data_IF_763248456809
#
_entry.id   IF_763248456809
#
_cell.length_a   1.000
_cell.length_b   1.000
_cell.length_c   1.000
_cell.angle_alpha   90.00
_cell.angle_beta   90.00
_cell.angle_gamma   90.00
#
_symmetry.space_group_name_H-M   'P 1'
#
loop_
_entity.id
_entity.type
_entity.pdbx_description
1 polymer ?
#
# COMPACT_ATOMS: atom_id res chain seq x y z
N UNK A 1 -20.26 -36.34 -76.41
CA UNK A 1 -19.18 -35.49 -75.14
C UNK A 1 -19.46 -35.82 -73.96
N UNK A 2 -18.36 -36.57 -72.91
CA UNK A 2 -18.83 -36.67 -71.58
C UNK A 2 -18.18 -35.00 -70.96
N UNK A 3 -18.91 -35.10 -70.23
CA UNK A 3 -18.57 -34.01 -69.02
C UNK A 3 -18.50 -34.50 -67.71
N UNK A 4 -17.96 -35.01 -66.79
CA UNK A 4 -17.75 -35.49 -65.50
C UNK A 4 -17.94 -34.68 -64.43
N UNK A 5 -18.81 -34.75 -63.55
CA UNK A 5 -18.47 -33.44 -62.16
C UNK A 5 -17.23 -34.09 -61.19
N UNK A 6 -17.10 -32.15 -61.15
CA UNK A 6 -15.66 -32.52 -59.68
C UNK A 6 -16.54 -32.61 -58.36
N UNK A 7 -15.79 -33.23 -57.48
CA UNK A 7 -16.40 -33.70 -56.07
C UNK A 7 -15.81 -32.32 -55.26
N UNK A 8 -16.91 -31.58 -54.55
CA UNK A 8 -16.83 -30.43 -53.53
C UNK A 8 -15.97 -31.27 -52.82
N UNK A 9 -15.02 -30.81 -52.11
CA UNK A 9 -14.23 -30.42 -50.87
C UNK A 9 -15.14 -29.71 -49.81
N UNK A 10 -15.24 -30.36 -48.83
CA UNK A 10 -16.35 -29.56 -47.44
C UNK A 10 -14.70 -29.24 -46.80
N UNK A 11 -14.59 -28.37 -46.83
CA UNK A 11 -13.73 -28.19 -45.08
C UNK A 11 -14.41 -28.00 -43.65
N UNK A 12 -14.37 -28.73 -43.12
CA UNK A 12 -14.99 -28.54 -41.55
C UNK A 12 -13.83 -27.93 -40.39
N UNK A 13 -14.64 -27.18 -40.34
CA UNK A 13 -13.51 -26.24 -39.56
C UNK A 13 -14.04 -26.38 -37.67
N UNK A 14 -12.66 -27.63 -37.19
CA UNK A 14 -12.67 -27.84 -36.24
C UNK A 14 -12.31 -26.22 -35.19
N UNK A 15 -13.16 -25.73 -34.65
CA UNK A 15 -13.16 -25.01 -33.30
C UNK A 15 -12.25 -25.49 -32.32
N UNK A 16 -11.55 -25.45 -32.35
CA UNK A 16 -10.32 -26.33 -30.38
C UNK A 16 -11.18 -25.04 -29.61
N UNK A 17 -11.78 -25.83 -28.99
CA UNK A 17 -12.42 -24.38 -27.62
C UNK A 17 -10.78 -24.83 -26.39
N UNK A 18 -10.00 -24.16 -26.46
CA UNK A 18 -8.77 -24.05 -25.27
C UNK A 18 -9.27 -23.82 -24.63
N UNK A 19 -10.06 -24.55 -23.25
CA UNK A 19 -10.48 -24.40 -22.13
C UNK A 19 -9.26 -23.84 -21.74
N UNK A 20 -8.93 -22.68 -20.82
CA UNK A 20 -8.23 -22.53 -20.00
C UNK A 20 -8.27 -22.85 -18.56
N UNK A 21 -7.55 -23.75 -18.29
CA UNK A 21 -7.64 -24.26 -17.04
C UNK A 21 -6.91 -23.24 -15.65
N UNK A 22 -7.74 -22.43 -15.35
CA UNK A 22 -7.17 -21.43 -13.96
C UNK A 22 -6.34 -22.57 -13.04
N UNK A 23 -4.92 -22.67 -13.54
CA UNK A 23 -3.89 -23.21 -12.73
C UNK A 23 -4.08 -22.11 -11.20
N UNK A 24 -4.60 -22.97 -9.93
CA UNK A 24 -4.38 -22.76 -8.53
C UNK A 24 -2.95 -22.29 -8.76
N UNK A 25 -2.49 -20.94 -8.19
CA UNK A 25 -0.90 -21.00 -7.90
C UNK A 25 -0.76 -21.76 -6.66
N UNK A 26 0.74 -22.26 -6.62
CA UNK A 26 1.06 -23.22 -5.80
C UNK A 26 0.90 -22.44 -4.68
N UNK A 27 0.29 -23.24 -3.42
CA UNK A 27 0.31 -22.79 -1.99
C UNK A 27 1.37 -22.07 -1.52
N UNK A 28 2.00 -21.06 -0.85
CA UNK A 28 3.03 -20.10 -1.03
C UNK A 28 3.30 -20.67 0.38
N UNK A 29 4.46 -21.23 0.48
CA UNK A 29 4.60 -21.10 2.40
C UNK A 29 4.90 -20.00 3.09
N UNK A 30 4.11 -19.84 4.01
CA UNK A 30 4.18 -18.28 4.36
C UNK A 30 4.73 -18.71 5.59
N UNK A 31 5.59 -18.01 6.43
CA UNK A 31 6.41 -17.46 7.12
C UNK A 31 4.94 -17.00 8.74
N UNK A 32 5.34 -17.67 9.84
CA UNK A 32 4.68 -17.02 10.88
C UNK A 32 5.44 -15.91 11.39
N UNK A 33 3.81 -15.14 11.76
CA UNK A 33 3.89 -13.62 11.75
C UNK A 33 4.68 -12.99 13.18
N UNK A 34 6.01 -12.83 13.32
CA UNK A 34 6.56 -12.46 14.21
C UNK A 34 5.96 -11.65 15.54
N UNK A 35 6.14 -11.62 16.87
CA UNK A 35 5.72 -10.19 17.93
C UNK A 35 6.58 -9.38 17.25
N UNK A 36 6.24 -8.10 17.16
CA UNK A 36 6.38 -6.58 16.84
C UNK A 36 6.86 -6.85 15.34
N UNK A 37 6.02 -7.40 14.48
CA UNK A 37 6.09 -7.17 12.95
C UNK A 37 5.49 -5.85 12.47
N UNK A 38 6.31 -4.38 12.07
CA UNK A 38 5.81 -3.35 11.70
C UNK A 38 5.95 -3.09 10.03
N UNK A 39 4.86 -2.68 9.35
CA UNK A 39 4.57 -1.94 8.34
C UNK A 39 5.76 -0.46 7.97
N UNK A 40 5.94 -0.25 7.72
CA UNK A 40 6.40 1.22 7.37
C UNK A 40 6.34 1.52 6.40
N UNK A 41 5.28 3.04 6.01
CA UNK A 41 4.95 3.53 5.18
C UNK A 41 5.14 5.05 4.89
N UNK A 42 5.61 5.47 4.15
CA UNK A 42 5.50 7.01 3.92
C UNK A 42 4.78 7.45 2.39
N UNK A 43 3.90 8.53 2.55
CA UNK A 43 3.23 9.07 1.82
C UNK A 43 3.41 10.52 1.11
N UNK A 44 2.99 10.64 -0.18
CA UNK A 44 3.24 12.00 -0.72
C UNK A 44 4.40 12.34 -1.54
N UNK A 45 5.33 11.02 -1.68
CA UNK A 45 6.62 11.84 -2.36
C UNK A 45 7.44 12.74 -1.83
N UNK A 46 7.54 13.30 -0.57
CA UNK A 46 7.94 14.35 0.11
C UNK A 46 10.00 14.32 0.02
N UNK A 47 10.34 15.25 -0.47
CA UNK A 47 11.85 15.54 -0.36
C UNK A 47 12.75 14.67 0.64
N UNK A 48 12.53 15.00 1.62
CA UNK A 48 12.90 14.32 2.55
C UNK A 48 12.80 12.77 2.78
N UNK A 49 12.07 12.24 1.77
CA UNK A 49 12.34 10.98 1.27
C UNK A 49 13.44 10.26 1.38
N UNK A 50 13.97 11.12 -0.13
CA UNK A 50 15.49 10.29 -0.60
C UNK A 50 16.37 11.37 0.34
N UNK A 51 16.20 12.71 0.52
CA UNK A 51 17.25 13.36 1.23
C UNK A 51 17.53 12.84 2.99
N UNK A 52 17.12 12.08 3.30
CA UNK A 52 16.85 11.94 4.89
C UNK A 52 16.24 10.57 5.33
N UNK A 53 15.08 10.18 5.13
CA UNK A 53 14.17 9.16 5.60
C UNK A 53 14.61 7.73 5.32
N UNK A 54 15.08 7.65 3.39
CA UNK A 54 15.92 6.52 3.56
C UNK A 54 16.96 5.97 3.86
N UNK A 55 18.02 6.34 3.67
CA UNK A 55 19.46 6.86 4.56
C UNK A 55 19.19 6.33 6.19
N UNK A 56 18.53 6.93 6.88
CA UNK A 56 17.88 6.35 8.32
C UNK A 56 17.33 5.36 8.47
N UNK A 57 16.31 4.87 8.30
CA UNK A 57 15.87 3.78 7.31
C UNK A 57 16.64 2.52 7.26
N UNK A 58 17.49 2.81 6.02
CA UNK A 58 18.65 1.89 5.80
C UNK A 58 19.48 1.33 6.62
N UNK A 59 19.79 2.47 7.44
CA UNK A 59 21.26 2.83 8.81
C UNK A 59 20.88 1.70 9.16
N UNK A 60 19.25 1.01 9.92
CA UNK A 60 18.51 0.10 11.47
C UNK A 60 18.28 -1.29 10.03
N UNK A 61 18.61 -0.90 9.06
CA UNK A 61 18.11 -2.33 8.41
C UNK A 61 17.24 -2.67 7.97
N UNK A 62 16.20 -1.55 7.96
CA UNK A 62 14.79 -1.61 8.08
C UNK A 62 14.15 -1.62 6.10
N UNK A 63 13.37 -2.64 5.98
CA UNK A 63 12.43 -2.40 4.68
C UNK A 63 11.08 -1.08 5.42
N UNK A 64 10.28 -0.27 3.91
CA UNK A 64 9.52 0.81 3.96
C UNK A 64 9.24 0.96 2.32
N UNK A 65 8.33 1.42 2.14
CA UNK A 65 7.06 1.43 1.33
C UNK A 65 7.04 3.48 1.20
N UNK A 66 7.24 3.35 0.00
CA UNK A 66 7.39 4.83 -0.48
C UNK A 66 5.64 4.67 -1.36
N UNK A 67 5.19 5.69 -1.41
CA UNK A 67 3.61 5.60 -1.56
C UNK A 67 3.24 7.06 -2.89
N UNK A 68 3.61 6.55 -3.99
CA UNK A 68 3.72 7.62 -4.83
C UNK A 68 2.69 8.39 -5.21
N UNK A 69 2.82 9.87 -5.43
CA UNK A 69 1.72 10.31 -6.23
C UNK A 69 2.09 11.51 -7.10
N UNK A 70 1.64 12.26 -7.98
CA UNK A 70 1.98 13.09 -8.70
C UNK A 70 1.15 14.38 -8.63
N UNK A 71 0.34 14.17 -7.82
CA UNK A 71 -0.71 15.74 -7.12
C UNK A 71 0.21 16.49 -5.72
N UNK A 72 -0.33 16.90 -5.37
CA UNK A 72 -0.01 17.94 -4.23
C UNK A 72 1.15 18.90 -4.78
N UNK A 73 1.30 19.27 -5.45
CA UNK A 73 2.20 20.10 -6.52
C UNK A 73 3.22 19.09 -6.56
N UNK A 74 3.83 18.14 -6.58
CA UNK A 74 4.89 16.80 -7.42
C UNK A 74 5.17 17.57 -8.42
N UNK A 75 4.54 18.19 -9.29
CA UNK A 75 5.00 17.77 -10.95
C UNK A 75 5.72 19.89 -10.77
N UNK A 76 5.39 20.30 -10.00
CA UNK A 76 6.22 22.08 -10.12
C UNK A 76 6.95 22.27 -9.06
N UNK A 77 6.45 21.93 -7.35
CA UNK A 77 7.70 22.12 -6.34
C UNK A 77 8.73 21.45 -6.15
N UNK A 78 9.31 20.82 -7.14
CA UNK A 78 10.84 19.98 -6.94
C UNK A 78 11.44 20.57 -5.80
N UNK A 79 11.30 21.63 -4.77
CA UNK A 79 11.84 21.87 -3.29
C UNK A 79 11.43 21.35 -2.28
N UNK A 80 10.42 20.92 -2.33
CA UNK A 80 9.69 20.25 -1.54
C UNK A 80 9.23 18.70 -1.96
N UNK A 81 8.59 18.29 -3.26
CA UNK A 81 8.95 17.20 -3.58
C UNK A 81 9.94 16.22 -4.30
N UNK A 82 9.83 15.12 -4.39
CA UNK A 82 10.68 14.16 -4.83
C UNK A 82 10.50 14.40 -6.46
N UNK A 83 12.00 14.02 -7.21
CA UNK A 83 11.50 13.75 -8.81
C UNK A 83 11.35 11.99 -9.11
N UNK A 84 11.15 11.62 -10.44
CA UNK A 84 10.90 10.43 -10.73
C UNK A 84 12.15 9.75 -10.32
N UNK A 85 13.49 10.82 -10.96
CA UNK A 85 14.89 10.36 -11.03
C UNK A 85 15.43 9.62 -9.51
N UNK A 86 15.08 10.66 -8.44
CA UNK A 86 15.08 10.13 -6.80
C UNK A 86 13.94 9.27 -6.95
N UNK A 87 13.01 8.74 -6.82
CA UNK A 87 12.28 7.81 -6.58
C UNK A 87 12.54 6.18 -7.23
N UNK A 88 13.56 6.31 -8.50
CA UNK A 88 13.91 5.25 -8.82
C UNK A 88 15.35 5.26 -7.61
N UNK A 89 15.62 5.82 -7.53
CA UNK A 89 17.32 6.07 -6.81
C UNK A 89 16.42 5.46 -5.35
N UNK A 90 15.48 5.51 -4.76
CA UNK A 90 14.63 4.90 -3.25
C UNK A 90 14.59 3.58 -4.01
N UNK A 91 14.10 2.92 -5.11
CA UNK A 91 13.86 1.56 -5.38
C UNK A 91 15.27 0.68 -5.41
N UNK A 92 16.28 1.19 -6.29
CA UNK A 92 17.87 1.35 -6.23
C UNK A 92 17.97 0.76 -4.74
N UNK A 93 17.91 1.69 -3.89
CA UNK A 93 18.45 1.24 -2.44
C UNK A 93 17.56 0.20 -1.76
N UNK A 94 16.54 0.03 -2.35
CA UNK A 94 16.20 -1.54 -1.99
C UNK A 94 14.49 -1.50 -1.46
N UNK A 95 13.85 -0.22 -1.49
CA UNK A 95 13.11 0.27 -0.71
C UNK A 95 11.45 -0.13 -1.57
N UNK A 96 10.32 -0.47 -1.50
CA UNK A 96 9.25 -0.51 -2.54
C UNK A 96 8.49 0.96 -2.96
N UNK A 97 8.55 0.62 -3.74
CA UNK A 97 8.00 2.46 -4.38
C UNK A 97 6.60 1.85 -5.07
N UNK A 98 5.38 2.23 -4.10
CA UNK A 98 4.09 1.78 -4.40
C UNK A 98 2.99 3.03 -4.91
N UNK A 99 1.65 2.56 -5.13
CA UNK A 99 0.96 3.65 -5.87
C UNK A 99 -0.04 4.54 -4.61
N UNK A 100 0.19 5.97 -4.82
CA UNK A 100 -0.71 6.49 -4.23
C UNK A 100 -1.70 8.02 -5.21
N UNK A 101 -1.68 7.01 -6.52
CA UNK A 101 -2.89 7.39 -7.39
C UNK A 101 -2.15 8.80 -7.82
N UNK A 102 -3.08 9.55 -9.32
CA UNK A 102 -2.01 10.42 -10.14
C UNK A 102 -2.26 11.80 -9.31
N UNK A 103 -3.17 12.15 -8.99
CA UNK A 103 -3.86 13.01 -8.29
C UNK A 103 -4.18 13.29 -7.24
N UNK A 104 -4.01 12.33 -6.47
CA UNK A 104 -4.15 12.32 -4.85
C UNK A 104 -5.78 13.10 -4.42
N UNK A 105 -6.70 12.12 -5.36
CA UNK A 105 -8.09 12.40 -5.51
C UNK A 105 -8.99 12.08 -4.08
N UNK A 106 -9.96 12.75 -3.78
CA UNK A 106 -11.17 11.92 -2.87
C UNK A 106 -11.22 10.30 -3.81
N UNK A 107 -10.77 9.81 -3.16
CA UNK A 107 -11.17 8.09 -4.14
C UNK A 107 -12.57 8.02 -3.98
N UNK A 108 -13.35 8.10 -2.65
CA UNK A 108 -14.51 7.58 -2.59
C UNK A 108 -16.01 8.29 -3.57
N UNK A 109 -15.53 9.49 -3.89
CA UNK A 109 -16.19 10.55 -5.28
C UNK A 109 -15.93 10.32 -6.62
N UNK A 110 -15.05 9.38 -7.29
CA UNK A 110 -15.03 8.93 -8.30
C UNK A 110 -15.43 7.60 -8.90
N UNK A 111 -15.76 7.87 -10.09
CA UNK A 111 -16.15 6.98 -10.72
C UNK A 111 -15.47 5.29 -10.98
N UNK A 112 -15.83 4.35 -11.37
CA UNK A 112 -14.78 2.74 -11.42
C UNK A 112 -13.50 3.55 -12.45
N UNK A 113 -14.06 3.70 -13.62
CA UNK A 113 -13.13 4.28 -14.80
C UNK A 113 -12.24 5.46 -14.42
N UNK A 114 -12.34 6.29 -13.76
CA UNK A 114 -11.02 7.18 -13.28
C UNK A 114 -10.58 6.72 -11.99
N UNK A 115 -11.13 5.88 -11.13
CA UNK A 115 -10.02 5.22 -10.75
C UNK A 115 -9.26 4.41 -10.64
N UNK A 116 -9.63 3.66 -12.28
CA UNK A 116 -8.64 3.03 -12.83
C UNK A 116 -7.61 3.90 -13.45
N UNK A 117 -8.06 4.75 -14.09
CA UNK A 117 -6.95 5.77 -14.83
C UNK A 117 -5.92 6.44 -13.56
N UNK A 118 -6.24 6.95 -12.19
CA UNK A 118 -5.46 7.14 -11.57
C UNK A 118 -5.23 6.26 -11.17
N UNK A 119 -4.98 5.27 -10.96
CA UNK A 119 -3.80 4.21 -10.82
C UNK A 119 -3.36 3.58 -11.59
N UNK A 120 -3.90 3.56 -12.80
CA UNK A 120 -2.99 2.99 -14.11
C UNK A 120 -1.56 4.04 -14.79
N UNK A 121 -1.93 5.60 -14.39
CA UNK A 121 -0.97 6.34 -14.60
C UNK A 121 0.31 6.26 -13.69
N UNK A 122 -0.02 5.93 -12.43
CA UNK A 122 1.25 5.14 -11.66
C UNK A 122 2.18 4.37 -12.06
N UNK A 123 1.11 3.09 -12.51
CA UNK A 123 1.90 2.13 -12.95
C UNK A 123 2.58 2.41 -13.99
N UNK A 124 2.06 3.10 -15.41
CA UNK A 124 2.78 3.56 -16.16
C UNK A 124 4.28 4.48 -16.28
N UNK A 125 4.06 5.48 -15.16
CA UNK A 125 5.27 6.06 -14.44
C UNK A 125 6.37 5.32 -14.25
N UNK A 126 6.19 4.38 -13.09
CA UNK A 126 6.67 3.26 -12.49
C UNK A 126 7.93 2.37 -13.58
N UNK A 127 6.91 1.93 -14.57
CA UNK A 127 7.66 1.53 -16.25
C UNK A 127 8.54 1.84 -16.72
N UNK A 128 8.06 3.49 -16.59
CA UNK A 128 8.93 4.57 -17.46
C UNK A 128 10.21 4.79 -16.97
N UNK A 129 10.23 4.27 -15.75
CA UNK A 129 11.32 4.45 -14.76
C UNK A 129 11.93 2.69 -13.89
N UNK A 130 11.82 1.72 -14.80
CA UNK A 130 12.12 0.93 -14.56
C UNK A 130 11.60 0.36 -13.32
N UNK A 131 10.51 1.12 -12.96
CA UNK A 131 10.41 0.43 -11.55
C UNK A 131 9.02 -0.19 -11.76
N UNK A 132 9.13 -1.74 -10.93
CA UNK A 132 8.51 -2.79 -11.13
C UNK A 132 6.92 -2.27 -11.05
N UNK A 133 6.16 -3.04 -11.83
CA UNK A 133 4.91 -2.65 -11.49
C UNK A 133 4.20 -2.91 -9.92
N UNK A 134 3.65 -1.54 -9.10
CA UNK A 134 2.86 -1.47 -7.56
C UNK A 134 2.13 -2.66 -7.37
N UNK A 135 2.09 -3.19 -6.53
CA UNK A 135 1.06 -4.30 -6.01
C UNK A 135 0.52 -3.91 -4.83
N UNK A 136 0.97 -2.71 -3.82
CA UNK A 136 0.62 -2.21 -2.81
C UNK A 136 -0.25 -0.73 -2.86
N UNK A 137 -1.20 -0.43 -2.11
CA UNK A 137 -1.55 1.31 -2.73
C UNK A 137 -2.11 1.67 -1.37
N UNK A 138 -2.05 3.15 -1.22
CA UNK A 138 -2.51 3.51 -0.01
C UNK A 138 -3.43 4.78 -0.74
N UNK A 139 -4.70 4.40 0.30
CA UNK A 139 -5.96 5.41 0.00
C UNK A 139 -5.50 6.99 -0.07
N UNK A 140 -5.32 7.92 -1.02
CA UNK A 140 -5.40 9.13 -1.02
C UNK A 140 -6.40 9.92 0.40
N UNK A 141 -5.88 10.72 1.44
CA UNK A 141 -6.74 11.13 2.57
C UNK A 141 -7.59 10.13 3.19
N UNK A 142 -7.37 8.99 2.97
CA UNK A 142 -7.89 7.88 3.79
C UNK A 142 -9.25 7.37 3.15
N UNK A 143 -9.70 7.85 1.73
CA UNK A 143 -10.93 8.09 1.18
C UNK A 143 -10.95 6.66 0.58
N UNK A 144 -11.77 6.22 0.85
CA UNK A 144 -12.34 4.63 -0.01
C UNK A 144 -13.59 4.55 -0.05
N UNK A 145 -14.14 3.37 -0.94
CA UNK A 145 -15.69 2.70 -1.21
C UNK A 145 -15.07 1.51 -1.61
N UNK A 146 -16.37 0.72 -1.83
CA UNK A 146 -16.42 -0.48 -2.36
C UNK A 146 -15.74 -0.76 -3.74
N UNK A 147 -16.01 0.51 -4.52
CA UNK A 147 -15.38 0.24 -6.46
C UNK A 147 -14.19 0.34 -6.04
N UNK A 148 -13.57 0.96 -4.76
CA UNK A 148 -12.07 1.24 -4.99
C UNK A 148 -11.86 -0.07 -4.74
N UNK A 149 -11.88 -0.98 -3.65
CA UNK A 149 -11.45 -2.38 -3.41
C UNK A 149 -11.96 -3.07 -4.42
N UNK A 150 -13.08 -3.25 -5.55
CA UNK A 150 -12.64 -3.76 -6.77
C UNK A 150 -12.11 -3.43 -7.61
N UNK A 151 -11.69 -2.36 -7.96
CA UNK A 151 -10.92 -1.88 -9.38
C UNK A 151 -9.71 -2.63 -8.21
N UNK A 152 -8.70 -2.00 -7.63
CA UNK A 152 -7.82 -2.71 -6.98
C UNK A 152 -7.77 -4.37 -6.94
N UNK A 153 -8.99 -4.96 -7.12
CA UNK A 153 -8.85 -6.34 -7.05
C UNK A 153 -8.70 -6.94 -8.67
N UNK A 154 -9.60 -6.25 -9.46
CA UNK A 154 -9.60 -6.42 -10.69
C UNK A 154 -7.57 -5.98 -11.30
N UNK A 155 -6.87 -5.03 -10.94
CA UNK A 155 -5.92 -4.89 -11.14
C UNK A 155 -4.99 -5.39 -10.40
N UNK A 156 -5.06 -6.50 -9.45
CA UNK A 156 -4.18 -7.73 -9.23
C UNK A 156 -3.72 -7.04 -8.00
N UNK A 157 -3.96 -6.01 -6.96
CA UNK A 157 -2.87 -5.93 -6.06
C UNK A 157 -2.95 -6.59 -5.05
N UNK A 158 -2.21 -6.37 -4.43
CA UNK A 158 -2.34 -7.05 -3.28
C UNK A 158 -2.77 -6.83 -1.39
N UNK A 159 -2.21 -5.65 -1.17
CA UNK A 159 -2.36 -5.06 -0.17
C UNK A 159 -3.17 -3.27 -0.20
N UNK A 160 -3.77 -2.73 0.53
CA UNK A 160 -4.09 -1.65 0.10
C UNK A 160 -4.31 -0.73 1.74
N UNK A 161 -3.67 0.00 2.06
CA UNK A 161 -3.38 0.94 3.72
C UNK A 161 -4.75 1.68 3.14
N UNK A 162 -5.22 1.87 4.27
CA UNK A 162 -6.43 3.44 4.88
C UNK A 162 -6.15 3.73 6.24
N UNK A 163 -6.90 4.66 6.29
CA UNK A 163 -6.31 5.35 7.89
C UNK A 163 -6.90 4.84 8.83
N UNK A 164 -6.97 5.32 10.18
CA UNK A 164 -7.41 5.13 11.26
C UNK A 164 -8.69 4.74 11.58
N UNK A 165 -9.64 5.90 11.37
CA UNK A 165 -10.67 6.04 10.62
C UNK A 165 -11.91 4.66 10.36
N UNK A 166 -12.79 4.19 10.54
CA UNK A 166 -13.57 4.95 11.84
C UNK A 166 -13.60 4.15 13.02
N UNK A 167 -12.98 3.21 13.51
CA UNK A 167 -12.47 2.80 14.32
C UNK A 167 -11.67 4.22 15.60
N UNK A 168 -11.02 4.65 15.08
CA UNK A 168 -10.54 5.40 15.95
C UNK A 168 -10.76 7.01 15.46
N UNK A 169 -10.89 8.26 15.88
CA UNK A 169 -10.41 9.28 15.93
C UNK A 169 -9.52 9.65 15.12
N UNK A 170 -9.75 10.11 14.17
CA UNK A 170 -8.59 11.18 12.72
C UNK A 170 -8.64 12.37 13.18
N UNK A 171 -7.37 12.84 14.50
CA UNK A 171 -7.06 13.78 14.85
C UNK A 171 -6.42 15.31 13.93
N UNK A 172 -6.33 14.72 12.77
CA UNK A 172 -5.51 15.37 11.29
C UNK A 172 -4.26 15.79 11.89
N UNK A 173 -3.35 15.40 13.14
CA UNK A 173 -2.39 15.90 13.09
C UNK A 173 -1.45 14.59 14.15
N UNK A 174 -1.86 13.11 13.87
CA UNK A 174 -1.44 12.11 14.46
C UNK A 174 -2.62 11.38 15.21
N UNK A 175 -2.48 10.35 14.85
CA UNK A 175 -3.40 9.08 15.86
C UNK A 175 -3.07 7.79 15.74
N UNK A 176 -3.57 7.01 16.51
CA UNK A 176 -3.54 5.97 17.09
C UNK A 176 -4.69 5.12 16.49
N UNK A 177 -4.47 3.84 15.53
CA UNK A 177 -5.69 2.96 14.94
C UNK A 177 -5.42 1.60 14.95
N UNK A 178 -6.59 0.56 14.83
CA UNK A 178 -6.23 -0.78 14.62
C UNK A 178 -5.25 -1.48 14.27
N UNK A 179 -4.62 -2.61 14.96
CA UNK A 179 -3.70 -3.33 14.46
C UNK A 179 -4.41 -3.99 12.72
N UNK A 180 -3.32 -4.67 12.09
CA UNK A 180 -4.40 -5.09 10.80
C UNK A 180 -3.96 -6.83 11.53
N UNK A 181 -5.23 -7.28 11.34
CA UNK A 181 -5.46 -9.04 11.40
C UNK A 181 -5.40 -9.65 10.48
N UNK A 182 -4.59 -10.51 9.78
CA UNK A 182 -5.13 -11.31 8.59
C UNK A 182 -6.04 -12.05 8.82
N UNK A 183 -6.68 -12.19 10.10
CA UNK A 183 -7.29 -13.47 9.90
C UNK A 183 -8.82 -13.09 9.74
N UNK A 184 -9.00 -11.73 9.97
CA UNK A 184 -10.25 -10.83 9.59
C UNK A 184 -10.06 -9.77 8.85
N UNK A 185 -9.47 -9.19 8.61
CA UNK A 185 -9.27 -7.84 8.23
C UNK A 185 -9.14 -8.01 6.54
N UNK A 186 -9.73 -7.49 5.91
CA UNK A 186 -9.42 -7.58 4.10
C UNK A 186 -8.06 -6.93 3.94
N UNK A 187 -7.42 -7.42 3.19
CA UNK A 187 -5.97 -6.97 2.61
C UNK A 187 -5.82 -5.79 2.02
N UNK A 188 -7.12 -5.65 1.05
CA UNK A 188 -7.05 -3.73 0.52
C UNK A 188 -7.84 -3.15 1.50
N UNK A 189 -8.14 -3.64 2.84
CA UNK A 189 -8.43 -2.71 4.07
C UNK A 189 -7.48 -2.37 4.98
N UNK A 190 -6.15 -2.55 4.37
CA UNK A 190 -5.03 -2.71 5.96
C UNK A 190 -5.38 -1.39 6.91
N UNK A 191 -5.56 -1.46 7.84
CA UNK A 191 -5.50 -0.40 9.09
C UNK A 191 -4.73 0.43 8.83
N UNK A 192 -4.14 2.00 9.35
CA UNK A 192 -3.27 2.33 9.83
C UNK A 192 -3.38 2.23 11.57
N UNK A 193 -2.12 1.59 11.94
CA UNK A 193 -1.90 1.74 13.49
C UNK A 193 -1.30 2.75 14.49
N UNK A 194 -0.58 3.56 13.81
CA UNK A 194 0.02 4.62 14.08
C UNK A 194 0.17 5.98 12.68
N UNK A 195 -0.58 6.98 12.81
CA UNK A 195 -0.49 7.96 12.18
C UNK A 195 0.20 8.92 12.36
N UNK A 196 1.66 9.47 11.72
CA UNK A 196 2.73 10.15 12.33
C UNK A 196 2.20 11.75 11.89
N UNK A 197 2.33 12.34 13.16
CA UNK A 197 1.80 14.20 13.00
C UNK A 197 2.69 15.02 13.77
N UNK A 198 2.26 16.46 14.08
CA UNK A 198 3.00 17.10 14.93
C UNK A 198 2.22 16.43 16.29
N UNK A 199 1.41 16.06 16.72
CA UNK A 199 0.99 15.54 17.45
C UNK A 199 0.63 14.61 18.53
N UNK A 200 1.93 13.49 17.05
CA UNK A 200 2.15 11.93 17.58
C UNK A 200 3.81 12.11 18.41
N UNK A 201 3.47 11.63 19.10
CA UNK A 201 4.90 11.24 19.87
C UNK A 201 5.36 9.98 20.46
N UNK A 202 6.36 9.49 20.80
CA UNK A 202 6.96 8.56 21.40
C UNK A 202 6.12 7.59 21.98
N UNK A 203 5.26 7.69 23.30
CA UNK A 203 3.90 7.24 23.48
C UNK A 203 3.12 6.22 22.64
N UNK A 204 2.73 6.93 21.41
CA UNK A 204 2.18 6.95 20.60
C UNK A 204 2.65 5.57 19.53
N UNK A 205 4.01 6.08 19.13
CA UNK A 205 5.28 4.47 18.77
C UNK A 205 4.96 3.38 19.53
N UNK A 206 5.04 3.71 20.63
CA UNK A 206 5.49 2.74 21.90
C UNK A 206 3.76 1.84 21.92
N UNK A 207 2.65 2.95 22.12
CA UNK A 207 1.37 1.86 22.28
C UNK A 207 1.34 1.53 20.53
N UNK A 208 2.07 1.91 19.24
CA UNK A 208 1.96 1.15 18.10
C UNK A 208 1.83 -0.05 18.19
N UNK A 209 3.27 -0.16 18.33
CA UNK A 209 4.44 -1.12 18.41
C UNK A 209 3.36 -2.81 19.39
N UNK A 210 3.14 -1.76 20.40
CA UNK A 210 2.36 -2.84 21.64
C UNK A 210 1.05 -3.55 20.99
N UNK A 211 0.59 -3.10 19.73
CA UNK A 211 -0.41 -3.58 18.80
C UNK A 211 -0.32 -4.74 18.44
N UNK A 212 0.92 -4.67 18.01
CA UNK A 212 1.99 -5.95 16.88
C UNK A 212 2.01 -7.40 17.92
N UNK A 213 0.87 -7.80 18.43
CA UNK A 213 1.22 -9.28 18.75
C UNK A 213 -0.03 -10.32 18.49
N UNK A 214 0.50 -11.84 18.81
CA UNK A 214 -0.61 -12.88 19.07
C UNK A 214 -1.47 -12.44 17.17
N UNK A 215 -0.42 -12.25 16.55
CA UNK A 215 -0.45 -12.13 15.17
C UNK A 215 -0.88 -10.88 14.01
N UNK A 216 -0.99 -10.27 15.14
CA UNK A 216 -1.49 -8.89 14.68
C UNK A 216 0.02 -8.14 13.99
N UNK A 217 -0.40 -7.18 13.18
CA UNK A 217 0.53 -6.56 12.53
C UNK A 217 0.36 -5.12 12.64
N UNK A 218 1.65 -4.05 13.61
CA UNK A 218 1.14 -2.58 13.49
C UNK A 218 1.65 -1.88 11.75
N UNK A 219 0.60 -1.25 11.22
CA UNK A 219 1.22 -0.28 10.09
C UNK A 219 1.67 0.53 10.69
N UNK A 220 2.71 1.58 10.09
CA UNK A 220 2.97 2.45 10.65
C UNK A 220 2.62 3.48 9.46
N UNK A 221 2.40 4.73 9.62
CA UNK A 221 1.93 5.90 8.40
C UNK A 221 2.76 7.33 8.85
N UNK A 222 3.95 7.54 8.04
CA UNK A 222 5.00 8.68 8.30
C UNK A 222 4.31 9.68 6.42
N UNK A 223 4.84 10.93 6.39
CA UNK A 223 4.61 11.72 5.20
C UNK A 223 6.12 12.51 5.28
N UNK A 224 6.17 13.30 5.25
CA UNK A 224 7.61 14.27 4.72
C UNK A 224 8.51 14.17 6.21
N UNK A 225 9.59 13.99 6.40
CA UNK A 225 10.72 14.18 7.85
C UNK A 225 11.39 15.06 7.76
N UNK A 226 11.43 16.66 7.76
CA UNK A 226 10.04 17.00 7.40
C UNK A 226 9.50 17.08 6.49
N UNK A 227 7.91 17.33 6.62
CA UNK A 227 6.82 17.62 5.36
C UNK A 227 6.49 19.46 5.38
N UNK A 228 7.30 19.89 4.87
CA UNK A 228 7.35 21.40 4.95
C UNK A 228 6.02 22.18 4.11
N UNK A 229 5.43 21.38 3.08
CA UNK A 229 4.28 21.86 2.59
C UNK A 229 3.02 21.90 3.60
N UNK A 230 2.87 20.03 4.37
CA UNK A 230 1.92 20.03 4.79
C UNK A 230 2.10 19.78 6.35
N UNK A 231 2.20 20.89 7.24
CA UNK A 231 2.50 20.71 8.55
C UNK A 231 1.66 19.83 9.78
N UNK A 232 0.39 19.90 9.06
CA UNK A 232 -0.18 18.50 9.81
C UNK A 232 -0.11 17.45 9.53
N UNK A 233 1.05 17.17 8.73
CA UNK A 233 1.54 15.52 8.78
C UNK A 233 3.03 15.54 9.00
N UNK A 234 3.70 16.93 9.52
CA UNK A 234 4.63 16.74 9.51
C UNK A 234 5.01 16.02 10.80
N UNK A 235 6.56 14.92 10.70
CA UNK A 235 7.50 14.52 11.90
C UNK A 235 8.68 15.13 11.61
N UNK A 236 9.26 15.64 12.81
CA UNK A 236 10.30 16.54 13.04
C UNK A 236 11.77 15.21 13.04
N UNK A 237 12.72 15.57 12.17
CA UNK A 237 13.96 15.10 11.84
C UNK A 237 14.37 14.23 12.75
N UNK A 238 14.46 15.13 14.08
CA UNK A 238 14.68 14.20 15.30
C UNK A 238 14.30 13.07 16.08
N UNK A 239 12.77 13.59 16.02
CA UNK A 239 11.68 12.38 16.99
C UNK A 239 11.96 11.30 15.13
N UNK A 240 11.75 11.27 14.65
CA UNK A 240 12.08 9.69 13.73
C UNK A 240 13.14 9.26 13.93
N UNK A 241 14.57 9.73 14.51
CA UNK A 241 15.64 9.17 14.51
C UNK A 241 15.48 8.19 15.73
N UNK A 242 14.93 8.80 16.94
CA UNK A 242 14.68 8.41 18.44
C UNK A 242 13.11 7.07 18.05
N UNK A 243 12.63 7.09 17.18
CA UNK A 243 11.31 6.31 16.78
C UNK A 243 12.33 5.37 16.13
N UNK A 244 13.06 5.38 14.97
CA UNK A 244 13.59 4.11 14.53
C UNK A 244 15.11 3.75 15.71
N UNK A 245 15.38 4.39 16.31
CA UNK A 245 16.36 3.57 16.87
C UNK A 245 15.23 3.03 18.04
N UNK A 246 14.26 3.99 18.28
CA UNK A 246 13.06 2.52 19.51
C UNK A 246 12.83 1.04 19.08
N UNK A 247 12.76 1.23 17.83
CA UNK A 247 12.31 -0.03 16.89
C UNK A 247 13.49 -0.76 16.65
N UNK A 248 14.68 -0.52 16.31
CA UNK A 248 16.11 -1.28 16.53
C UNK A 248 16.38 -1.79 17.89
N UNK A 249 16.20 -1.45 19.25
CA UNK A 249 16.44 -1.53 20.84
C UNK A 249 15.48 -2.54 20.80
N UNK A 250 14.01 -2.53 20.58
CA UNK A 250 12.92 -3.46 20.85
C UNK A 250 12.70 -4.26 20.21
N UNK A 251 13.80 -4.90 19.24
CA UNK A 251 13.77 -5.91 18.34
C UNK A 251 12.61 -6.06 17.15
N UNK A 252 11.73 -5.35 16.96
CA UNK A 252 10.88 -5.24 15.95
C UNK A 252 11.48 -5.99 14.67
N UNK A 253 10.41 -6.63 14.14
CA UNK A 253 10.72 -6.65 12.63
C UNK A 253 10.42 -5.84 11.52
N UNK A 254 10.65 -5.15 10.45
CA UNK A 254 10.32 -3.93 10.15
C UNK A 254 10.56 -3.88 8.85
N UNK A 255 9.37 -4.14 7.93
CA UNK A 255 8.99 -4.49 6.49
C UNK A 255 8.52 -3.60 5.72
N UNK A 256 8.59 -3.74 4.66
CA UNK A 256 7.56 -3.17 3.70
C UNK A 256 6.68 -3.84 3.23
N UNK A 257 5.55 -2.52 2.39
CA UNK A 257 4.39 -3.49 2.51
C UNK A 257 4.00 -4.71 1.93
N UNK A 258 4.86 -4.44 0.59
CA UNK A 258 5.19 -6.00 -0.25
C UNK A 258 5.18 -7.00 0.44
N UNK A 259 6.28 -6.71 1.25
CA UNK A 259 6.69 -8.23 2.26
C UNK A 259 5.85 -8.43 2.75
N UNK A 260 3.97 -7.87 3.50
CA UNK A 260 3.28 -8.61 3.57
C UNK A 260 2.81 -10.03 2.74
N UNK A 261 3.39 -9.90 2.22
CA UNK A 261 3.28 -11.56 1.34
C UNK A 261 4.12 -12.51 1.36
N UNK A 262 4.73 -12.62 2.55
CA UNK A 262 5.70 -13.14 3.52
C UNK A 262 5.11 -14.16 4.73
N UNK A 263 3.99 -13.30 4.68
CA UNK A 263 3.12 -13.94 5.95
C UNK A 263 1.77 -14.17 6.08
N UNK A 264 1.10 -13.53 4.85
CA UNK A 264 -0.28 -13.20 4.81
C UNK A 264 -0.46 -13.10 2.99
N UNK A 265 -1.23 -14.36 3.33
CA UNK A 265 -1.72 -14.80 1.97
C UNK A 265 -3.29 -13.76 1.29
N UNK A 266 -3.10 -12.95 0.22
CA UNK A 266 -4.02 -11.97 -0.18
C UNK A 266 -5.03 -11.97 -0.97
N UNK A 267 -4.84 -13.40 -0.70
CA UNK A 267 -6.44 -14.42 -1.42
C UNK A 267 -7.19 -14.64 -0.67
N UNK A 268 -6.65 -14.59 1.02
CA UNK A 268 -7.26 -14.75 2.02
C UNK A 268 -8.49 -13.61 2.55
N UNK A 269 -9.09 -13.47 2.18
CA UNK A 269 -9.95 -12.59 2.40
C UNK A 269 -11.63 -12.42 2.68
N UNK A 270 -12.21 -11.62 3.42
CA UNK A 270 -13.83 -12.00 3.75
C UNK A 270 -14.65 -11.39 2.86
N UNK A 271 -15.32 -12.34 2.59
CA UNK A 271 -16.52 -11.38 1.48
C UNK A 271 -16.98 -10.07 1.15
N UNK A 272 -17.41 -9.58 2.86
CA UNK A 272 -17.70 -8.29 2.66
C UNK A 272 -16.60 -7.60 3.16
N UNK A 273 -15.77 -6.65 2.29
CA UNK A 273 -14.75 -6.11 2.92
C UNK A 273 -14.31 -5.23 4.28
N UNK A 274 -15.99 -4.83 4.22
CA UNK A 274 -16.09 -3.86 5.53
C UNK A 274 -17.09 -4.32 6.32
N UNK A 275 -16.73 -6.04 6.25
CA UNK A 275 -17.77 -6.29 7.59
C UNK A 275 -16.63 -6.24 8.92
N UNK A 276 -15.49 -6.27 8.91
CA UNK A 276 -14.97 -6.42 10.32
C UNK A 276 -14.41 -4.84 11.10
N UNK A 277 -14.56 -3.66 9.84
CA UNK A 277 -14.60 -2.74 9.94
C UNK A 277 -15.81 -1.89 11.10
N UNK A 278 -17.06 -2.71 10.36
CA UNK A 278 -18.49 -2.65 10.71
C UNK A 278 -18.69 -3.38 12.62
N UNK A 279 -17.84 -4.65 12.24
CA UNK A 279 -18.23 -4.78 13.70
C UNK A 279 -16.91 -4.27 14.89
N UNK A 280 -15.79 -3.91 14.98
CA UNK A 280 -14.80 -2.85 15.41
C UNK A 280 -15.65 -1.54 16.38
N UNK A 281 -16.61 -1.22 15.44
CA UNK A 281 -17.12 0.02 15.83
C UNK A 281 -18.23 0.07 16.27
N UNK A 282 -19.04 -1.13 16.29
CA UNK A 282 -19.95 -1.34 17.37
C UNK A 282 -19.83 -1.89 18.33
N UNK A 283 -18.32 -2.75 18.78
CA UNK A 283 -17.95 -3.10 20.30
C UNK A 283 -17.12 -1.85 20.84
N UNK A 284 -16.76 -0.90 20.00
CA UNK A 284 -16.92 -0.09 21.12
C UNK A 284 -17.87 1.43 21.72
N UNK A 285 -18.74 1.28 21.50
CA UNK A 285 -20.13 1.11 21.74
C UNK A 285 -20.58 1.31 22.30
#
# INVERSE_FOLDING_TARGET
>A
MNTSPIPGLAAGLLLSLCALSSAKEPARDLKAIPEKLIVLTFDDCNKSDRAFVAAEVKKHGFGATFFVTEGLGFLHNKKHYTTWEEIAGLHEMGFEIANHTKSHPNMATLSRERIAAEIEHIEKRCAEHQIPKPRTFAYPGFSHNLSCVEVLLEKKYHFARRGVAPEHRDGGKGARGPAYDPKVDHPLLVPTTGYAGPDWGMDDLKWAVAQARSGKISVLCFHGVPALEHSWVHCKPDDFKKYMAYLKEEGCTVIAMQDLGDYVDPSHRPRDPYAPIRERVKSKK
#
